data_IF_537832791999
#
_entry.id   IF_537832791999
#
_cell.length_a   1.000
_cell.length_b   1.000
_cell.length_c   1.000
_cell.angle_alpha   90.00
_cell.angle_beta   90.00
_cell.angle_gamma   90.00
#
_symmetry.space_group_name_H-M   'P 1'
#
loop_
_entity.id
_entity.type
_entity.pdbx_description
1 polymer ?
#
# COMPACT_ATOMS: atom_id res chain seq x y z
N UNK A 1 -20.91 -9.34 24.65
CA UNK A 1 -19.77 -10.64 25.17
C UNK A 1 -19.35 -10.23 23.68
N UNK A 2 -18.29 -9.52 23.87
CA UNK A 2 -16.83 -8.90 22.88
C UNK A 2 -15.93 -9.84 22.54
N UNK A 3 -15.99 -10.63 21.56
CA UNK A 3 -15.23 -11.55 20.74
C UNK A 3 -14.07 -10.92 20.09
N UNK A 4 -13.02 -10.71 20.53
CA UNK A 4 -11.61 -10.11 19.52
C UNK A 4 -11.17 -11.36 18.35
N UNK A 5 -11.40 -10.98 17.50
CA UNK A 5 -11.36 -13.04 16.39
C UNK A 5 -10.39 -12.62 15.55
N UNK A 6 -8.66 -12.63 15.67
CA UNK A 6 -7.38 -12.40 14.59
C UNK A 6 -7.56 -13.24 13.55
N UNK A 7 -8.42 -12.86 12.72
CA UNK A 7 -8.35 -13.27 11.58
C UNK A 7 -7.75 -13.03 10.40
N UNK A 8 -6.77 -13.66 9.93
CA UNK A 8 -5.73 -12.88 8.69
C UNK A 8 -6.51 -13.50 7.27
N UNK A 9 -7.37 -12.86 6.92
CA UNK A 9 -7.92 -13.09 5.81
C UNK A 9 -7.53 -12.18 4.68
N UNK A 10 -6.87 -13.10 3.62
CA UNK A 10 -6.41 -12.90 2.18
C UNK A 10 -7.52 -12.37 1.62
N UNK A 11 -6.95 -11.24 1.21
CA UNK A 11 -7.96 -10.22 0.27
C UNK A 11 -7.93 -11.26 -0.92
N UNK A 12 -8.75 -11.70 -1.53
CA UNK A 12 -9.53 -12.04 -3.10
C UNK A 12 -10.33 -10.87 -3.56
N UNK A 13 -10.22 -9.80 -4.08
CA UNK A 13 -10.27 -8.47 -4.89
C UNK A 13 -11.11 -9.42 -6.00
N UNK A 14 -12.72 -9.61 -5.68
CA UNK A 14 -13.76 -9.69 -6.88
C UNK A 14 -13.76 -8.59 -7.36
N UNK A 15 -12.58 -8.43 -8.54
CA UNK A 15 -13.26 -7.16 -9.84
C UNK A 15 -13.93 -7.95 -10.42
N UNK A 16 -15.28 -7.00 -10.53
CA UNK A 16 -16.48 -6.78 -11.03
C UNK A 16 -15.92 -6.32 -12.73
N UNK A 17 -15.58 -7.37 -13.39
CA UNK A 17 -15.37 -6.91 -15.24
C UNK A 17 -16.70 -6.25 -15.74
N UNK A 18 -16.67 -4.94 -16.19
CA UNK A 18 -17.54 -4.39 -17.02
C UNK A 18 -17.34 -5.17 -18.54
N UNK A 19 -18.44 -5.33 -18.91
CA UNK A 19 -18.46 -6.35 -19.94
C UNK A 19 -17.63 -5.60 -21.33
N UNK A 20 -17.59 -5.70 -22.91
CA UNK A 20 -17.28 -4.43 -23.88
C UNK A 20 -18.55 -4.78 -24.36
N UNK A 21 -19.02 -3.54 -24.64
CA UNK A 21 -19.95 -2.48 -25.53
C UNK A 21 -19.64 -3.07 -26.47
N UNK A 22 -20.63 -3.84 -27.42
CA UNK A 22 -20.55 -4.16 -28.95
C UNK A 22 -20.62 -3.09 -29.90
N UNK A 23 -19.68 -2.57 -30.43
CA UNK A 23 -20.01 -1.13 -31.17
C UNK A 23 -19.21 -1.80 -32.48
N UNK A 24 -19.73 -1.47 -33.72
CA UNK A 24 -19.33 -1.95 -35.01
C UNK A 24 -18.19 -0.62 -35.54
N UNK A 25 -16.98 -1.38 -36.13
CA UNK A 25 -16.49 -0.66 -37.44
C UNK A 25 -16.10 0.49 -38.05
N UNK A 26 -15.04 1.01 -38.12
CA UNK A 26 -14.87 2.02 -38.70
C UNK A 26 -12.63 2.44 -39.41
N UNK A 27 -12.20 1.85 -39.85
CA UNK A 27 -10.97 2.45 -40.96
C UNK A 27 -9.62 1.66 -41.09
N UNK A 28 -8.99 1.95 -41.96
CA UNK A 28 -7.84 1.16 -42.36
C UNK A 28 -6.69 1.89 -41.42
N UNK A 29 -5.88 1.24 -41.60
CA UNK A 29 -4.26 1.81 -41.66
C UNK A 29 -3.61 1.89 -40.40
N UNK A 30 -2.56 1.39 -39.66
CA UNK A 30 -1.06 1.46 -39.41
C UNK A 30 -1.32 0.21 -38.23
N UNK A 31 -0.32 -0.93 -38.37
CA UNK A 31 0.23 -1.90 -37.69
C UNK A 31 1.78 -1.01 -36.48
N UNK A 32 0.98 -0.14 -35.59
CA UNK A 32 1.63 0.22 -34.56
C UNK A 32 2.34 -1.02 -34.32
N UNK A 33 3.17 -1.48 -33.80
CA UNK A 33 3.92 -2.40 -32.59
C UNK A 33 3.86 -1.89 -31.65
N UNK A 34 2.48 -1.63 -30.79
CA UNK A 34 2.46 -1.43 -29.32
C UNK A 34 3.32 -2.47 -28.53
N UNK A 35 4.93 -2.24 -28.07
CA UNK A 35 5.39 -3.04 -27.24
C UNK A 35 4.28 -3.09 -25.89
N UNK A 36 3.77 -4.52 -25.14
CA UNK A 36 3.20 -3.58 -23.69
C UNK A 36 4.53 -3.53 -23.30
N UNK A 37 4.99 -2.26 -22.66
CA UNK A 37 5.71 -2.36 -21.63
C UNK A 37 4.99 -3.25 -20.49
N UNK A 38 6.31 -3.89 -20.12
CA UNK A 38 5.87 -4.79 -18.98
C UNK A 38 5.23 -3.81 -17.80
N UNK A 39 3.52 -4.17 -17.09
CA UNK A 39 3.42 -3.37 -16.30
C UNK A 39 4.16 -4.42 -14.86
N UNK A 40 5.85 -3.46 -14.92
CA UNK A 40 6.15 -4.13 -13.33
C UNK A 40 5.22 -3.82 -12.30
N UNK A 41 5.25 -5.14 -11.80
CA UNK A 41 4.00 -4.91 -10.33
C UNK A 41 4.24 -4.03 -9.80
N UNK A 42 3.83 -2.96 -9.65
CA UNK A 42 3.66 -1.65 -8.94
C UNK A 42 4.00 -2.31 -7.33
N UNK A 43 5.52 -1.63 -7.29
CA UNK A 43 6.19 -1.88 -5.45
C UNK A 43 4.99 -2.21 -4.49
N UNK A 44 4.70 -2.73 -3.18
CA UNK A 44 3.64 -2.96 -2.29
C UNK A 44 4.11 -1.48 -1.90
N UNK A 45 3.15 -0.64 -1.26
CA UNK A 45 3.02 0.42 -0.83
C UNK A 45 4.12 0.47 0.25
N UNK A 46 4.46 -0.58 1.31
CA UNK A 46 5.04 -0.97 1.97
C UNK A 46 6.49 -0.51 1.80
N UNK A 47 7.19 -1.06 0.22
CA UNK A 47 8.24 -0.91 -0.41
C UNK A 47 8.58 0.35 -0.67
N UNK A 48 7.35 1.42 -0.94
CA UNK A 48 7.84 2.86 -1.18
C UNK A 48 8.36 3.67 -0.32
N UNK A 49 7.40 3.07 0.96
CA UNK A 49 7.78 3.87 2.11
C UNK A 49 9.23 3.41 2.74
N UNK A 50 9.25 2.07 2.49
CA UNK A 50 11.06 2.17 3.43
C UNK A 50 12.18 2.76 2.25
N UNK A 51 11.70 2.47 1.23
CA UNK A 51 13.21 2.91 0.33
C UNK A 51 12.93 4.28 0.63
N UNK A 52 11.38 5.74 0.51
CA UNK A 52 11.79 6.62 1.16
C UNK A 52 12.72 6.88 2.02
N UNK A 53 12.69 6.09 3.61
CA UNK A 53 13.06 6.21 4.92
C UNK A 53 14.61 5.61 4.19
N UNK A 54 14.68 5.00 3.48
CA UNK A 54 16.66 4.70 3.16
C UNK A 54 16.78 5.64 2.40
N UNK A 55 16.20 6.30 2.06
CA UNK A 55 16.81 7.78 0.60
C UNK A 55 16.82 8.77 2.15
N UNK A 56 15.59 9.01 2.41
CA UNK A 56 16.40 10.03 3.99
C UNK A 56 17.08 9.79 5.12
N UNK A 57 17.55 8.30 5.11
CA UNK A 57 18.60 7.80 6.29
C UNK A 57 20.03 8.39 5.77
N UNK A 58 19.94 8.04 4.41
CA UNK A 58 21.33 8.39 3.19
C UNK A 58 21.39 9.76 3.38
N UNK A 59 20.57 10.84 3.18
CA UNK A 59 20.31 12.12 2.89
C UNK A 59 21.11 12.53 4.34
N UNK A 60 20.30 12.30 5.56
CA UNK A 60 21.21 12.29 6.49
C UNK A 60 22.13 12.20 7.23
N UNK A 61 22.98 11.28 6.54
CA UNK A 61 24.30 10.99 6.83
C UNK A 61 25.17 11.62 6.32
N UNK A 62 25.11 12.60 5.02
CA UNK A 62 25.63 13.65 4.56
C UNK A 62 25.65 15.10 5.33
N UNK A 63 24.29 14.82 6.06
CA UNK A 63 24.47 16.29 7.54
C UNK A 63 25.22 15.89 8.48
N UNK A 64 26.03 16.71 8.66
CA UNK A 64 26.70 16.24 10.40
C UNK A 64 25.77 17.69 10.84
N UNK A 65 25.53 16.64 12.55
CA UNK A 65 24.99 17.42 13.30
C UNK A 65 25.61 18.43 14.10
N UNK A 66 25.83 19.73 13.54
CA UNK A 66 26.38 20.76 14.54
C UNK A 66 27.69 20.32 15.32
N UNK A 67 28.53 20.45 16.25
CA UNK A 67 29.31 19.83 16.54
C UNK A 67 29.55 18.83 16.91
N UNK A 68 28.44 17.78 17.09
CA UNK A 68 28.67 16.03 17.24
C UNK A 68 29.63 15.44 15.96
N UNK A 69 31.06 15.47 16.69
CA UNK A 69 31.41 14.58 15.64
C UNK A 69 31.09 12.83 16.20
N UNK A 70 31.61 12.29 15.19
CA UNK A 70 31.40 10.79 14.79
C UNK A 70 31.89 9.81 15.86
N UNK A 71 31.44 8.82 16.31
CA UNK A 71 30.41 8.52 15.69
C UNK A 71 28.75 8.71 16.48
N UNK A 72 28.16 8.62 15.66
CA UNK A 72 26.12 8.81 15.98
C UNK A 72 25.55 7.96 15.35
N UNK A 73 24.41 7.60 15.51
CA UNK A 73 23.30 6.47 15.79
C UNK A 73 22.38 7.46 15.11
N UNK A 74 21.66 7.00 13.65
CA UNK A 74 20.36 8.06 13.65
C UNK A 74 19.49 6.39 13.06
N UNK A 75 18.30 6.80 13.52
CA UNK A 75 17.23 5.92 12.98
C UNK A 75 15.92 6.48 12.39
N UNK A 76 15.20 5.89 11.85
CA UNK A 76 14.01 6.20 11.55
C UNK A 76 12.68 5.35 12.02
N UNK A 77 11.42 5.48 12.46
CA UNK A 77 10.72 4.40 13.06
C UNK A 77 9.57 4.81 12.23
N UNK A 78 8.92 3.61 11.85
CA UNK A 78 7.52 3.48 11.31
C UNK A 78 6.14 3.16 11.98
N UNK A 79 5.26 3.39 12.41
CA UNK A 79 4.11 2.75 12.91
C UNK A 79 3.17 2.55 12.19
N UNK A 80 2.52 1.56 11.85
CA UNK A 80 1.32 1.45 11.26
C UNK A 80 0.09 0.44 12.04
N UNK A 81 -0.83 0.80 12.04
CA UNK A 81 -1.89 0.85 13.10
C UNK A 81 -3.49 0.05 12.02
N UNK A 82 -3.59 -1.30 11.97
CA UNK A 82 -4.81 -1.87 11.26
C UNK A 82 -5.57 -2.16 12.61
N UNK A 83 -6.95 -1.16 11.98
CA UNK A 83 -8.35 -1.69 13.30
C UNK A 83 -9.38 -2.06 12.47
N UNK A 84 -10.02 -3.17 12.93
CA UNK A 84 -10.76 -3.95 12.57
C UNK A 84 -11.77 -3.97 13.23
N UNK A 85 -13.09 -3.49 13.08
CA UNK A 85 -14.19 -3.34 13.93
C UNK A 85 -14.96 -4.49 12.88
N UNK A 86 -15.80 -5.60 13.49
CA UNK A 86 -17.32 -6.22 13.00
C UNK A 86 -18.32 -6.23 14.36
N UNK A 87 -19.52 -6.04 13.66
CA UNK A 87 -20.62 -6.28 14.83
C UNK A 87 -21.60 -7.59 13.76
N UNK A 88 -21.96 -8.12 14.51
CA UNK A 88 -23.03 -9.11 13.73
C UNK A 88 -24.01 -9.45 15.01
N UNK A 89 -25.22 -9.68 14.21
CA UNK A 89 -26.63 -9.85 15.30
C UNK A 89 -27.28 -10.86 14.49
N UNK A 90 -27.77 -11.94 15.24
CA UNK A 90 -27.94 -13.24 14.81
C UNK A 90 -27.01 -14.34 13.63
N UNK A 91 -26.09 -14.37 14.51
CA UNK A 91 -25.12 -14.83 13.32
C UNK A 91 -24.74 -14.07 11.60
N UNK A 92 -25.70 -13.18 11.29
CA UNK A 92 -25.26 -12.00 10.33
C UNK A 92 -24.48 -11.24 10.86
N UNK A 93 -23.08 -10.72 10.29
CA UNK A 93 -22.49 -9.17 9.95
C UNK A 93 -22.99 -8.40 9.72
N UNK A 94 -23.25 -6.97 10.53
CA UNK A 94 -24.25 -5.60 10.38
C UNK A 94 -23.36 -5.18 10.35
N UNK A 95 -22.48 -4.87 10.76
CA UNK A 95 -21.37 -3.65 10.31
C UNK A 95 -20.13 -4.53 10.10
N UNK A 96 -19.06 -3.50 9.79
CA UNK A 96 -17.83 -4.02 9.27
C UNK A 96 -16.87 -2.66 8.59
N UNK A 97 -16.01 -2.29 9.45
CA UNK A 97 -15.50 -0.84 9.34
C UNK A 97 -14.31 -1.54 9.71
N UNK A 98 -13.14 -1.01 8.96
CA UNK A 98 -11.69 -1.27 8.53
C UNK A 98 -11.36 0.16 9.01
N UNK A 99 -10.47 0.60 9.42
CA UNK A 99 -9.28 1.65 9.35
C UNK A 99 -7.98 1.71 9.69
N UNK A 100 -6.99 2.22 9.20
CA UNK A 100 -5.40 1.67 8.95
C UNK A 100 -5.24 3.29 9.15
N UNK A 101 -4.11 3.55 10.04
CA UNK A 101 -3.30 5.00 10.20
C UNK A 101 -1.64 4.32 10.42
N UNK A 102 -0.99 4.90 10.08
CA UNK A 102 0.42 5.11 9.23
C UNK A 102 0.94 6.38 9.85
N UNK A 103 2.33 6.60 10.92
CA UNK A 103 2.72 7.69 11.38
C UNK A 103 4.32 7.14 11.93
N UNK A 104 5.16 8.55 11.43
CA UNK A 104 6.45 8.16 11.92
C UNK A 104 6.53 8.42 13.94
N UNK A 105 7.11 7.40 14.25
CA UNK A 105 7.64 7.28 15.55
C UNK A 105 8.11 8.32 16.43
N UNK A 106 8.24 9.33 17.52
CA UNK A 106 8.91 9.89 17.64
C UNK A 106 9.98 9.20 18.89
#
# INVERSE_FOLDING_TARGET
MTHTMTTTTARRRFTRIPGPITGLAFGLAGAMLISPVGAEPAPAADDVLMQALVDELGRSMTLQLGDLQAPYFVQYHVQETETYQMAATYGAIVTSDDASSRRLAT
#
